data_IF_046498225255
#
_entry.id   IF_046498225255
#
_cell.length_a   1.000
_cell.length_b   1.000
_cell.length_c   1.000
_cell.angle_alpha   90.00
_cell.angle_beta   90.00
_cell.angle_gamma   90.00
#
_symmetry.space_group_name_H-M   'P 1'
#
loop_
_entity.id
_entity.type
_entity.pdbx_description
1 polymer ?
#
# COMPACT_ATOMS: atom_id res chain seq x y z
N UNK A 1 14.52 11.02 6.46
CA UNK A 1 13.25 10.55 5.72
C UNK A 1 13.25 9.74 5.16
N UNK A 2 12.28 8.90 5.16
CA UNK A 2 12.39 6.89 5.39
C UNK A 2 11.90 7.24 3.48
N UNK A 3 13.06 6.06 2.97
CA UNK A 3 12.40 5.38 1.71
C UNK A 3 11.52 4.49 2.07
N UNK A 4 10.93 4.72 0.25
CA UNK A 4 9.41 3.83 0.67
C UNK A 4 9.21 3.64 -1.07
N UNK A 5 8.40 2.35 -0.81
CA UNK A 5 8.18 1.68 -2.18
C UNK A 5 7.14 1.46 -2.15
N UNK A 6 6.54 1.66 -2.90
CA UNK A 6 4.81 1.40 -3.05
C UNK A 6 4.32 0.13 -4.10
N UNK A 7 3.85 -0.75 -3.61
CA UNK A 7 3.32 -2.06 -4.15
C UNK A 7 2.10 -2.06 -4.51
N UNK A 8 1.80 -2.06 -5.90
CA UNK A 8 0.79 -2.10 -6.65
C UNK A 8 0.41 -3.38 -7.45
N UNK A 9 -0.73 -3.67 -7.80
CA UNK A 9 -1.16 -4.65 -8.94
C UNK A 9 -2.13 -4.13 -10.28
N UNK A 10 -1.90 -4.70 -11.42
CA UNK A 10 -2.72 -3.83 -12.07
C UNK A 10 -4.13 -5.21 -12.10
N UNK A 11 -4.33 -6.55 -11.52
CA UNK A 11 -5.85 -6.79 -11.25
C UNK A 11 -5.48 -8.04 -9.63
N UNK A 12 -6.21 -8.16 -9.62
CA UNK A 12 -6.56 -9.14 -8.49
C UNK A 12 -5.68 -10.40 -8.61
N UNK A 13 -5.28 -11.09 -7.73
CA UNK A 13 -4.69 -12.89 -7.58
C UNK A 13 -3.50 -12.76 -7.95
N UNK A 14 -2.69 -11.80 -8.29
CA UNK A 14 -1.38 -11.58 -8.42
C UNK A 14 -0.20 -12.03 -7.41
N UNK A 15 -0.84 -12.26 -6.52
CA UNK A 15 0.23 -12.36 -5.23
C UNK A 15 1.12 -10.91 -4.62
N UNK A 16 0.41 -10.11 -4.87
CA UNK A 16 0.94 -8.98 -4.20
C UNK A 16 0.69 -8.67 -2.48
N UNK A 17 0.18 -9.36 -1.89
CA UNK A 17 0.43 -9.49 -0.55
C UNK A 17 1.04 -10.71 -0.40
N UNK A 18 1.67 -11.38 -0.97
CA UNK A 18 2.87 -12.31 -0.70
C UNK A 18 4.35 -11.56 -0.46
N UNK A 19 4.16 -10.86 -1.90
CA UNK A 19 5.23 -9.79 -2.01
C UNK A 19 5.48 -8.86 -1.20
N UNK A 20 3.89 -8.49 -0.52
CA UNK A 20 4.47 -7.05 0.46
C UNK A 20 4.82 -7.86 1.70
N UNK A 21 4.01 -9.08 2.06
CA UNK A 21 4.90 -9.60 3.43
C UNK A 21 6.40 -10.13 3.13
N UNK A 22 7.02 -10.90 1.81
CA UNK A 22 8.31 -11.07 1.56
C UNK A 22 9.11 -9.63 2.00
N UNK A 23 8.56 -8.53 1.26
CA UNK A 23 9.67 -7.33 1.74
C UNK A 23 9.53 -6.95 2.84
N UNK A 24 8.46 -7.24 3.05
CA UNK A 24 8.61 -6.51 4.99
C UNK A 24 9.43 -7.37 6.18
N UNK A 25 9.23 -8.79 5.51
CA UNK A 25 10.32 -9.76 6.36
C UNK A 25 11.60 -9.68 5.98
N UNK A 26 12.13 -9.50 4.73
CA UNK A 26 13.49 -9.51 4.21
C UNK A 26 14.39 -8.25 4.80
N UNK A 27 13.41 -7.07 4.50
CA UNK A 27 14.01 -5.88 5.21
C UNK A 27 14.14 -5.66 6.47
N UNK A 28 12.98 -6.32 7.41
CA UNK A 28 13.61 -6.65 8.71
C UNK A 28 15.19 -6.70 9.52
N UNK A 29 15.38 -7.71 8.31
CA UNK A 29 16.82 -8.32 8.53
C UNK A 29 17.84 -6.97 8.58
N UNK A 30 17.64 -5.99 7.57
CA UNK A 30 18.63 -5.41 7.37
C UNK A 30 18.45 -3.80 7.18
N UNK A 31 16.99 -3.17 8.35
CA UNK A 31 16.57 -2.16 8.58
C UNK A 31 16.07 -1.79 10.05
N UNK A 32 16.72 -0.97 10.53
CA UNK A 32 16.10 -0.99 12.29
C UNK A 32 14.39 -1.36 12.10
N UNK A 33 13.99 0.05 11.57
CA UNK A 33 12.48 0.41 11.47
C UNK A 33 12.04 0.17 10.29
N UNK A 34 11.44 -0.80 9.96
CA UNK A 34 10.33 -0.87 8.96
C UNK A 34 9.01 -0.49 9.21
N UNK A 35 8.57 0.51 8.61
CA UNK A 35 7.23 0.59 8.47
C UNK A 35 6.14 0.54 7.66
N UNK A 36 4.77 -0.03 8.11
CA UNK A 36 4.02 -0.14 6.83
C UNK A 36 2.81 0.41 6.58
N UNK A 37 2.43 0.77 5.58
CA UNK A 37 1.01 2.00 5.41
C UNK A 37 0.20 1.16 4.34
N UNK A 38 -1.54 1.65 4.35
CA UNK A 38 -2.11 1.21 3.26
C UNK A 38 -3.06 2.52 3.27
N UNK A 39 -2.78 2.96 1.95
CA UNK A 39 -3.72 4.43 1.72
C UNK A 39 -5.14 3.93 2.12
N UNK A 40 -5.47 2.60 1.34
CA UNK A 40 -6.95 2.47 1.60
C UNK A 40 -7.35 1.19 2.24
N UNK A 41 -8.17 1.49 3.01
CA UNK A 41 -9.24 0.15 3.71
C UNK A 41 -10.67 -0.05 3.22
N UNK A 42 -10.86 -1.33 4.13
CA UNK A 42 -12.48 -0.83 3.55
C UNK A 42 -12.95 -0.76 5.70
N UNK A 43 -12.51 -1.07 6.75
CA UNK A 43 -12.39 -0.64 7.76
C UNK A 43 -11.23 -0.35 8.67
N UNK A 44 -11.26 1.03 9.43
CA UNK A 44 -10.39 1.33 9.97
C UNK A 44 -10.45 0.59 11.42
N UNK A 45 -11.24 -0.25 12.09
CA UNK A 45 -11.57 -0.80 13.54
C UNK A 45 -10.99 -2.05 12.73
N UNK A 46 -11.14 -2.80 11.63
CA UNK A 46 -10.77 -4.08 11.56
C UNK A 46 -10.17 -4.28 10.14
N UNK A 47 -8.75 -4.66 9.92
CA UNK A 47 -8.03 -4.57 8.82
C UNK A 47 -6.76 -5.48 9.17
N UNK A 48 -7.77 -7.40 9.12
CA UNK A 48 -6.76 -8.39 9.64
C UNK A 48 -5.32 -8.46 8.43
N UNK A 49 -4.86 -7.77 7.34
CA UNK A 49 -4.13 -7.69 6.42
C UNK A 49 -2.86 -6.99 7.08
N UNK A 50 -3.42 -5.60 7.28
CA UNK A 50 -2.45 -4.80 8.00
C UNK A 50 -2.04 -4.99 9.50
N UNK A 51 -2.73 -5.92 10.07
CA UNK A 51 -2.47 -6.57 11.47
C UNK A 51 -0.96 -7.66 10.95
N UNK A 52 -1.21 -8.27 9.80
CA UNK A 52 0.05 -9.15 9.73
C UNK A 52 0.85 -8.72 9.56
N UNK A 53 0.91 -7.63 8.37
CA UNK A 53 2.16 -6.93 8.21
C UNK A 53 2.74 -6.05 9.56
N UNK A 54 1.86 -5.25 10.22
CA UNK A 54 2.91 -4.85 11.47
C UNK A 54 3.58 -6.19 12.61
N UNK A 55 2.43 -7.22 12.43
CA UNK A 55 3.60 -7.87 13.03
C UNK A 55 4.59 -8.61 12.79
N UNK A 56 5.10 -8.42 11.26
CA UNK A 56 5.91 -8.98 10.42
C UNK A 56 7.11 -7.76 10.90
N UNK A 57 6.72 -6.78 10.76
CA UNK A 57 7.80 -5.27 10.71
C UNK A 57 8.28 -5.28 11.89
N UNK A 58 7.44 -5.42 12.98
CA UNK A 58 7.70 -5.14 14.18
C UNK A 58 8.04 -3.94 14.41
N UNK A 59 6.75 -2.97 13.82
CA UNK A 59 6.91 -1.40 14.40
C UNK A 59 6.06 -1.41 15.45
N UNK A 60 6.36 -0.31 16.09
CA UNK A 60 5.43 0.08 17.25
C UNK A 60 4.44 0.47 17.13
N UNK A 61 4.55 1.33 15.82
CA UNK A 61 3.36 2.26 15.46
C UNK A 61 1.95 1.67 15.75
N UNK A 62 0.95 2.48 16.17
CA UNK A 62 -0.53 2.15 16.70
C UNK A 62 -0.96 1.67 14.68
N UNK A 63 -1.95 0.68 14.13
CA UNK A 63 -2.60 0.67 13.65
C UNK A 63 -3.37 1.73 13.12
N UNK A 64 -4.23 2.53 13.70
CA UNK A 64 -4.23 3.64 13.00
C UNK A 64 -3.77 4.53 12.65
N UNK A 65 -2.41 4.46 13.06
CA UNK A 65 -1.18 6.03 12.03
C UNK A 65 -0.33 4.84 10.91
N UNK A 66 -1.38 3.67 10.19
CA UNK A 66 -0.71 2.96 9.14
C UNK A 66 -1.70 3.16 8.72
N UNK A 67 -2.47 3.70 8.12
CA UNK A 67 -3.69 3.48 7.55
C UNK A 67 -4.06 4.84 6.41
N UNK A 68 -4.14 5.39 5.78
CA UNK A 68 -4.81 6.53 5.24
C UNK A 68 -5.97 6.41 4.84
N UNK A 69 -7.08 6.71 4.53
CA UNK A 69 -8.63 6.28 4.38
C UNK A 69 -9.27 5.24 4.14
N UNK A 70 -10.85 4.87 4.86
CA UNK A 70 -11.63 4.21 4.26
C UNK A 70 -12.02 4.70 2.85
N UNK A 71 -12.54 3.52 2.02
CA UNK A 71 -13.51 3.96 0.31
C UNK A 71 -14.76 4.58 0.74
N UNK A 72 -15.15 4.49 1.92
CA UNK A 72 -16.39 5.47 2.19
C UNK A 72 -15.88 7.24 1.81
N UNK A 73 -14.74 7.61 2.65
CA UNK A 73 -14.22 8.99 2.95
C UNK A 73 -13.78 8.76 1.54
N UNK A 74 -13.08 7.99 0.65
CA UNK A 74 -12.71 8.36 -0.71
C UNK A 74 -13.62 8.80 -1.51
N UNK A 75 -14.85 8.03 -1.65
CA UNK A 75 -15.85 8.07 -2.49
C UNK A 75 -16.59 9.68 -2.20
N UNK A 76 -16.87 10.31 -0.86
CA UNK A 76 -17.29 11.23 -0.23
C UNK A 76 -16.52 12.42 -0.54
N UNK A 77 -15.28 12.23 -0.37
CA UNK A 77 -14.48 13.59 -0.71
C UNK A 77 -12.55 13.19 -1.12
N UNK A 78 -12.59 12.96 -2.52
CA UNK A 78 -11.73 12.60 -3.29
C UNK A 78 -10.63 13.35 -2.30
N UNK A 79 -10.57 14.15 -2.95
CA UNK A 79 -9.56 15.71 -2.73
C UNK A 79 -8.88 15.53 -1.56
N UNK A 80 -10.22 15.45 -0.54
CA UNK A 80 -9.66 15.18 1.26
C UNK A 80 -8.94 14.35 1.60
N UNK A 81 -9.67 12.88 0.78
CA UNK A 81 -8.80 12.16 1.09
C UNK A 81 -7.77 11.87 0.11
N UNK A 82 -7.31 12.38 -0.49
CA UNK A 82 -5.99 12.29 -1.41
C UNK A 82 -5.07 13.09 -0.13
N UNK A 83 -5.54 14.31 0.32
CA UNK A 83 -4.58 14.92 1.19
C UNK A 83 -4.30 14.06 2.38
N UNK A 84 -5.49 13.54 3.09
CA UNK A 84 -5.12 13.12 4.61
C UNK A 84 -4.26 11.57 4.26
N UNK A 85 -3.92 10.93 3.12
CA UNK A 85 -3.41 10.19 2.94
C UNK A 85 -2.11 10.30 2.66
N UNK A 86 -1.79 11.39 2.72
CA UNK A 86 -0.37 12.08 2.05
C UNK A 86 -0.06 12.34 3.69
N UNK A 87 -0.65 13.23 4.33
CA UNK A 87 -0.66 13.69 5.76
C UNK A 87 -0.13 12.35 6.67
N UNK A 88 -0.86 11.12 6.27
CA UNK A 88 -0.16 10.07 7.36
C UNK A 88 0.59 9.72 7.17
N UNK A 89 0.99 9.61 5.63
CA UNK A 89 1.90 8.97 5.52
C UNK A 89 3.61 9.47 5.83
N UNK A 90 3.39 10.84 5.55
CA UNK A 90 4.56 12.01 6.03
C UNK A 90 4.34 11.38 7.52
N UNK A 91 3.29 11.68 8.34
CA UNK A 91 3.64 10.88 10.01
C UNK A 91 4.37 10.21 10.25
N UNK A 92 3.85 8.86 9.41
CA UNK A 92 4.15 7.49 10.10
C UNK A 92 5.77 7.85 9.06
N UNK A 93 6.28 8.28 8.18
CA UNK A 93 7.42 8.43 7.39
C UNK A 93 8.74 8.79 8.31
N UNK A 94 8.06 9.68 9.49
CA UNK A 94 9.16 10.49 10.06
C UNK A 94 10.09 9.56 11.27
N UNK A 95 8.99 8.45 11.22
CA UNK A 95 9.66 7.48 12.78
C UNK A 95 10.18 5.59 12.32
N UNK A 96 10.39 5.86 10.82
CA UNK A 96 10.95 5.07 10.17
C UNK A 96 12.15 5.19 9.14
N UNK A 97 12.72 3.81 8.85
CA UNK A 97 14.02 4.37 8.02
C UNK A 97 13.62 3.95 6.55
N UNK A 98 12.07 2.57 6.25
CA UNK A 98 11.57 2.40 5.49
C UNK A 98 9.85 2.10 5.54
N UNK A 99 9.29 2.50 4.81
CA UNK A 99 7.62 2.24 4.78
C UNK A 99 7.82 1.70 3.57
N UNK A 100 7.02 0.32 3.19
CA UNK A 100 6.20 -0.24 2.62
C UNK A 100 5.19 0.08 2.61
N UNK A 101 4.29 0.53 1.25
CA UNK A 101 3.21 1.11 0.70
C UNK A 101 2.28 -0.29 0.34
N UNK A 102 1.26 -0.39 0.95
CA UNK A 102 0.52 -1.98 0.46
C UNK A 102 -0.39 -0.94 -0.70
N UNK A 103 -0.31 -0.55 -1.58
CA UNK A 103 -1.86 -0.40 -2.48
C UNK A 103 -2.84 -0.81 -2.22
N UNK A 104 -4.20 -0.06 -2.67
CA UNK A 104 -5.55 -0.97 -2.63
C UNK A 104 -5.68 -2.09 -3.41
N UNK A 105 -5.92 -3.41 -2.79
CA UNK A 105 -6.49 -4.56 -3.25
C UNK A 105 -7.66 -3.82 -4.59
N UNK A 106 -7.89 -4.92 -5.77
CA UNK A 106 -8.44 -4.71 -6.80
C UNK A 106 -10.43 -5.16 -6.05
N UNK A 107 -11.11 -3.97 -5.84
CA UNK A 107 -12.20 -3.96 -5.45
C UNK A 107 -12.88 -3.34 -6.66
N UNK A 108 -14.41 -4.02 -6.49
CA UNK A 108 -15.00 -3.86 -7.49
C UNK A 108 -15.57 -1.97 -7.64
N UNK A 109 -14.80 -1.19 -7.74
CA UNK A 109 -15.06 0.07 -7.55
C UNK A 109 -15.94 0.28 -8.98
N UNK A 110 -16.78 0.74 -9.20
CA UNK A 110 -17.35 1.27 -10.63
C UNK A 110 -16.42 2.46 -11.02
N UNK A 111 -15.97 2.89 -12.23
CA UNK A 111 -15.87 3.87 -12.90
C UNK A 111 -14.15 4.41 -12.57
N UNK A 112 -13.40 4.00 -11.46
CA UNK A 112 -11.47 4.11 -11.60
C UNK A 112 -11.10 3.10 -12.07
N UNK A 113 -10.46 2.79 -12.78
CA UNK A 113 -9.29 1.73 -12.73
C UNK A 113 -8.40 1.89 -11.40
N UNK A 114 -8.48 0.63 -10.75
CA UNK A 114 -7.51 1.23 -9.66
C UNK A 114 -6.21 1.27 -9.30
N UNK A 115 -5.48 0.68 -10.98
CA UNK A 115 -4.38 0.77 -11.23
C UNK A 115 -3.85 2.03 -11.00
N UNK A 116 -4.50 2.50 -12.33
CA UNK A 116 -4.27 4.51 -11.95
C UNK A 116 -4.72 4.89 -10.73
N UNK A 117 -4.98 4.70 -10.12
CA UNK A 117 -5.44 5.61 -8.63
C UNK A 117 -4.50 4.91 -7.51
N UNK A 118 -3.67 4.13 -7.73
CA UNK A 118 -2.63 3.73 -6.94
C UNK A 118 -1.38 4.46 -7.82
N UNK A 119 -1.11 4.84 -8.98
CA UNK A 119 -0.34 5.30 -9.52
C UNK A 119 -0.45 6.94 -9.15
N UNK A 120 -1.51 7.68 -9.65
CA UNK A 120 -1.74 8.53 -8.55
C UNK A 120 -1.35 9.07 -7.01
N UNK A 121 -2.08 8.01 -6.17
CA UNK A 121 -1.52 8.04 -4.98
C UNK A 121 0.07 7.86 -4.98
N UNK A 122 0.99 7.06 -5.57
CA UNK A 122 2.06 6.90 -5.24
C UNK A 122 3.01 7.74 -5.96
N UNK A 123 2.40 8.82 -7.00
CA UNK A 123 2.88 10.21 -7.28
C UNK A 123 2.76 11.37 -6.51
N UNK A 124 1.66 11.11 -5.44
CA UNK A 124 1.80 12.45 -4.39
C UNK A 124 2.30 11.88 -3.24
N UNK A 125 2.74 11.04 -3.18
CA UNK A 125 4.07 10.52 -2.11
C UNK A 125 4.93 10.31 -2.82
N UNK A 126 5.18 10.63 -3.65
CA UNK A 126 6.90 11.43 -4.28
C UNK A 126 7.29 9.49 -3.80
N UNK A 127 7.09 8.53 -4.40
CA UNK A 127 7.21 7.15 -3.83
C UNK A 127 7.43 6.24 -5.61
N UNK A 128 8.77 5.18 -5.58
CA UNK A 128 8.36 4.77 -6.49
C UNK A 128 7.62 3.72 -6.32
N UNK A 129 7.13 2.81 -7.75
CA UNK A 129 5.88 1.95 -7.14
C UNK A 129 6.53 0.74 -8.10
N UNK A 130 6.62 -0.17 -7.21
CA UNK A 130 6.59 -1.69 -7.47
C UNK A 130 5.50 -2.79 -8.08
N UNK A 131 5.58 -2.65 -9.37
CA UNK A 131 4.15 -3.58 -9.87
C UNK A 131 4.66 -4.91 -9.85
N UNK A 132 3.32 -5.27 -9.22
CA UNK A 132 3.25 -7.01 -9.17
C UNK A 132 2.30 -7.47 -10.12
N UNK A 133 2.49 -8.72 -11.02
CA UNK A 133 2.00 -9.02 -12.19
C UNK A 133 1.63 -10.50 -11.56
N UNK A 134 0.75 -10.95 -12.45
CA UNK A 134 0.46 -12.48 -12.31
C UNK A 134 1.80 -13.14 -13.54
N UNK A 135 2.13 -14.40 -13.06
CA UNK A 135 3.18 -14.84 -14.35
C UNK A 135 2.46 -16.30 -14.78
N UNK A 136 1.03 -16.26 -14.66
CA UNK A 136 0.27 -16.98 -15.03
C UNK A 136 -0.32 -16.52 -16.67
N UNK A 137 -0.48 -17.42 -17.41
CA UNK A 137 -0.56 -16.88 -18.91
C UNK A 137 0.85 -16.80 -19.79
N UNK A 138 0.50 -15.94 -21.02
CA UNK A 138 1.67 -16.13 -22.41
C UNK A 138 2.51 -14.88 -22.04
N UNK A 139 3.47 -15.05 -22.31
CA UNK A 139 4.48 -14.09 -21.91
C UNK A 139 3.75 -12.64 -22.64
N UNK A 140 2.65 -12.49 -23.50
CA UNK A 140 1.92 -11.12 -23.88
C UNK A 140 1.17 -11.02 -23.04
N UNK A 141 0.51 -12.03 -22.23
CA UNK A 141 -0.24 -11.99 -21.21
C UNK A 141 -0.02 -10.92 -20.34
N UNK A 142 1.35 -11.46 -19.62
CA UNK A 142 2.21 -10.54 -18.65
C UNK A 142 2.29 -9.32 -19.09
N UNK A 143 2.76 -9.31 -19.98
CA UNK A 143 3.37 -7.39 -20.79
C UNK A 143 2.35 -6.62 -20.62
N UNK A 144 1.08 -7.20 -21.35
CA UNK A 144 -0.53 -6.41 -21.04
C UNK A 144 -0.73 -6.10 -20.06
N UNK A 145 -0.87 -7.04 -18.54
CA UNK A 145 -1.10 -6.81 -17.21
C UNK A 145 -0.96 -5.40 -16.63
#
# INVERSE_FOLDING_TARGET
>A
MARSIYIASPSAGTGKSTVALGLVASLTKVVAKVGVFRPFVDSRDADPFLALLLARSGSSAPATGCIGVTWDEYHADPEEALSRIVSSYRALARDHDVVIIDGSDFTDVAGTPELALNARVAANLGVPVLLVVSGQGSPEDVRSS
#
